data_IF_070268985105
#
_entry.id   IF_070268985105
#
_cell.length_a   1.000
_cell.length_b   1.000
_cell.length_c   1.000
_cell.angle_alpha   90.00
_cell.angle_beta   90.00
_cell.angle_gamma   90.00
#
_symmetry.space_group_name_H-M   'P 1'
#
loop_
_entity.id
_entity.type
_entity.pdbx_description
1 polymer ?
#
# COMPACT_ATOMS: atom_id res chain seq x y z
N UNK A 1 -21.88 -6.84 12.54
CA UNK A 1 -21.07 -6.49 11.19
C UNK A 1 -19.66 -6.69 11.95
N UNK A 2 -19.25 -7.98 12.34
CA UNK A 2 -17.48 -8.44 12.83
C UNK A 2 -16.95 -8.21 11.47
N UNK A 3 -16.04 -6.82 12.65
CA UNK A 3 -14.74 -6.54 11.63
C UNK A 3 -13.93 -8.38 11.75
N UNK A 4 -14.23 -8.47 10.83
CA UNK A 4 -12.73 -9.74 10.79
C UNK A 4 -11.08 -9.34 11.12
N UNK A 5 -10.69 -10.09 12.13
CA UNK A 5 -9.10 -9.49 12.69
C UNK A 5 -8.10 -9.41 11.43
N UNK A 6 -7.93 -8.42 10.71
CA UNK A 6 -6.86 -8.51 9.90
C UNK A 6 -5.72 -7.71 10.81
N UNK A 7 -4.36 -8.82 10.40
CA UNK A 7 -3.34 -7.79 11.21
C UNK A 7 -3.07 -6.76 10.60
N UNK A 8 -2.60 -5.42 11.56
CA UNK A 8 -2.39 -4.18 11.31
C UNK A 8 -0.67 -4.13 11.13
N UNK A 9 -0.30 -3.40 10.27
CA UNK A 9 1.09 -3.68 10.49
C UNK A 9 1.65 -2.68 11.06
N UNK A 10 2.65 -2.61 12.07
CA UNK A 10 3.55 -2.04 12.92
C UNK A 10 4.61 -1.66 12.73
N UNK A 11 6.09 -0.88 13.35
CA UNK A 11 6.88 -0.30 13.32
C UNK A 11 7.86 -1.74 13.13
N UNK A 12 8.79 -1.57 12.06
CA UNK A 12 9.83 -2.65 11.60
C UNK A 12 9.07 -3.73 10.83
N UNK A 13 7.92 -3.91 10.67
CA UNK A 13 7.47 -4.91 9.73
C UNK A 13 7.56 -4.95 8.37
N UNK A 14 7.32 -5.77 7.69
CA UNK A 14 8.19 -5.66 6.29
C UNK A 14 6.46 -5.35 5.56
N UNK A 15 6.56 -4.39 4.77
CA UNK A 15 5.71 -4.18 4.13
C UNK A 15 5.23 -5.12 3.10
N UNK A 16 3.68 -5.47 2.78
CA UNK A 16 3.01 -6.81 2.34
C UNK A 16 3.13 -6.14 0.31
N UNK A 17 3.72 -6.98 0.16
CA UNK A 17 3.67 -7.38 -1.93
C UNK A 17 1.84 -6.71 -1.77
N UNK A 18 2.18 -6.08 -2.97
CA UNK A 18 0.49 -5.69 -3.58
C UNK A 18 0.98 -5.19 -4.96
N UNK A 19 -0.51 -5.30 -5.42
CA UNK A 19 -0.44 -4.59 -6.68
C UNK A 19 -1.63 -3.92 -6.90
N UNK A 20 -1.37 -2.56 -7.22
CA UNK A 20 -2.14 -1.97 -7.14
C UNK A 20 -2.88 -0.96 -8.37
N UNK A 21 -4.06 -0.92 -8.95
CA UNK A 21 -4.24 -0.48 -10.68
C UNK A 21 -4.34 1.57 -10.44
N UNK A 22 -3.44 1.91 -11.31
CA UNK A 22 -3.50 3.32 -11.04
C UNK A 22 -4.72 3.95 -12.29
N UNK A 23 -4.45 5.20 -12.09
CA UNK A 23 -5.57 5.83 -12.74
C UNK A 23 -5.13 5.81 -14.63
N UNK A 24 -4.45 5.65 -14.85
CA UNK A 24 -4.02 4.89 -16.47
C UNK A 24 -4.16 3.96 -17.06
N UNK A 25 -4.85 2.97 -15.80
CA UNK A 25 -5.11 1.71 -16.77
C UNK A 25 -3.67 1.19 -16.02
N UNK A 26 -2.48 1.45 -16.10
CA UNK A 26 -1.87 0.70 -15.75
C UNK A 26 -1.72 -0.33 -14.12
N UNK A 27 -0.81 -0.91 -13.51
CA UNK A 27 -0.49 -1.60 -12.30
C UNK A 27 0.60 -1.25 -11.87
N UNK A 28 0.73 -0.85 -10.59
CA UNK A 28 1.99 -0.96 -9.95
C UNK A 28 1.93 -2.23 -9.05
N UNK A 29 3.14 -2.50 -8.66
CA UNK A 29 3.38 -3.58 -7.32
C UNK A 29 4.07 -3.27 -6.38
N UNK A 30 3.87 -3.04 -5.37
CA UNK A 30 4.54 -2.25 -4.27
C UNK A 30 4.89 -3.34 -3.18
N UNK A 31 6.24 -3.27 -2.66
CA UNK A 31 6.98 -2.10 -3.19
C UNK A 31 8.02 -2.80 -4.46
N UNK A 32 7.77 -3.91 -5.33
CA UNK A 32 9.02 -4.44 -5.92
C UNK A 32 9.34 -3.79 -6.97
N UNK A 33 7.98 -2.23 -7.67
CA UNK A 33 8.26 -1.69 -8.29
C UNK A 33 8.98 -0.53 -7.71
N UNK A 34 9.00 -0.07 -6.72
CA UNK A 34 10.41 1.04 -6.13
C UNK A 34 11.61 0.82 -6.10
N UNK A 35 12.35 2.03 -7.01
CA UNK A 35 13.52 1.84 -7.20
C UNK A 35 14.37 2.86 -5.94
N UNK A 36 13.59 3.54 -5.02
CA UNK A 36 14.54 4.42 -4.10
C UNK A 36 14.27 3.67 -2.93
N UNK A 37 16.11 4.14 -2.38
CA UNK A 37 16.09 3.70 -0.96
C UNK A 37 15.20 3.79 0.09
N UNK A 38 13.95 5.35 -0.06
CA UNK A 38 13.47 5.42 1.12
C UNK A 38 11.99 5.74 0.29
N UNK A 39 10.78 5.21 0.55
CA UNK A 39 9.41 5.52 0.00
C UNK A 39 8.38 5.42 0.94
N UNK A 40 7.49 6.80 0.80
CA UNK A 40 5.95 7.17 1.63
C UNK A 40 4.77 6.74 1.02
N UNK A 41 3.86 6.31 1.16
CA UNK A 41 3.09 5.74 1.36
C UNK A 41 2.16 6.09 1.76
N UNK A 42 1.23 7.54 1.30
CA UNK A 42 0.09 7.76 2.04
C UNK A 42 -1.17 7.55 1.61
N UNK A 43 -1.98 6.98 2.25
CA UNK A 43 -3.53 6.78 1.83
C UNK A 43 -4.20 7.94 2.29
N UNK A 44 -4.84 8.09 1.05
CA UNK A 44 -6.28 9.39 1.38
C UNK A 44 -7.29 8.79 1.48
N UNK A 45 -8.53 9.23 2.21
CA UNK A 45 -9.51 8.71 2.71
C UNK A 45 -10.25 10.23 2.28
N UNK A 46 -11.02 10.40 1.46
CA UNK A 46 -11.76 11.86 1.30
C UNK A 46 -12.08 12.13 0.40
N UNK A 47 -13.21 13.51 0.30
CA UNK A 47 -13.64 14.40 -1.02
C UNK A 47 -12.19 15.49 -0.97
N UNK A 48 -11.51 15.99 -1.47
CA UNK A 48 -11.05 17.16 -1.75
C UNK A 48 -11.77 17.74 -1.76
#
# INVERSE_FOLDING_TARGET
MAQTETPKLDAGDRFPTMTISLLDGSSMTLPDDLSADFTVFLGYRGKW
#
